data_IF_746968926573
#
_entry.id   IF_746968926573
#
_cell.length_a   1.000
_cell.length_b   1.000
_cell.length_c   1.000
_cell.angle_alpha   90.00
_cell.angle_beta   90.00
_cell.angle_gamma   90.00
#
_symmetry.space_group_name_H-M   'P 1'
#
loop_
_entity.id
_entity.type
_entity.pdbx_description
1 polymer ?
#
# COMPACT_ATOMS: atom_id res chain seq x y z
N UNK A 1 3.25 0.54 17.48
CA UNK A 1 4.31 -0.27 16.52
C UNK A 1 4.91 0.58 15.36
N UNK A 2 6.87 0.50 15.83
CA UNK A 2 7.50 1.59 14.80
C UNK A 2 8.34 1.03 13.88
N UNK A 3 7.76 1.06 12.89
CA UNK A 3 8.51 -0.17 11.44
C UNK A 3 9.80 0.38 11.43
N UNK A 4 10.79 -0.54 10.91
CA UNK A 4 12.35 -0.27 11.42
C UNK A 4 12.92 -0.08 9.81
N UNK A 5 11.66 0.48 8.46
CA UNK A 5 11.87 -0.03 7.16
C UNK A 5 11.66 1.35 6.45
N UNK A 6 11.71 2.60 7.02
CA UNK A 6 11.64 3.70 5.72
C UNK A 6 12.96 4.51 6.62
N UNK A 7 13.92 4.98 5.48
CA UNK A 7 14.83 6.20 5.94
C UNK A 7 13.85 7.26 5.94
N UNK A 8 12.82 7.63 5.08
CA UNK A 8 12.26 8.73 4.75
C UNK A 8 10.54 9.18 5.20
N UNK A 9 10.53 8.27 5.92
CA UNK A 9 8.54 8.43 6.76
C UNK A 9 8.01 7.42 7.10
N UNK A 10 6.35 7.49 7.44
CA UNK A 10 5.71 6.93 8.19
C UNK A 10 5.30 5.24 7.30
N UNK A 11 4.86 4.54 8.03
CA UNK A 11 3.83 3.25 6.90
C UNK A 11 2.78 3.76 5.89
N UNK A 12 1.74 4.52 6.13
CA UNK A 12 0.81 5.37 4.81
C UNK A 12 2.17 5.69 3.72
N UNK A 13 3.56 6.22 4.07
CA UNK A 13 3.62 7.29 3.22
C UNK A 13 4.78 6.20 2.53
N UNK A 14 5.28 5.24 2.84
CA UNK A 14 6.01 3.77 2.48
C UNK A 14 5.07 3.39 1.27
N UNK A 15 3.83 2.75 1.80
CA UNK A 15 2.96 1.88 0.55
C UNK A 15 2.15 2.89 -0.18
N UNK A 16 1.93 3.92 0.49
CA UNK A 16 0.47 4.85 -0.71
C UNK A 16 1.07 5.79 -0.96
N UNK A 17 1.95 6.33 -0.78
CA UNK A 17 3.04 7.81 -0.89
C UNK A 17 2.59 8.20 -2.31
N UNK A 18 2.64 7.06 -3.68
CA UNK A 18 2.90 7.18 -5.13
C UNK A 18 1.79 6.62 -5.03
N UNK A 19 0.69 6.30 -4.29
CA UNK A 19 -0.48 6.39 -5.10
C UNK A 19 -1.38 7.25 -6.37
N UNK A 20 -1.35 6.47 -7.63
CA UNK A 20 -1.78 7.23 -8.57
C UNK A 20 -3.65 7.70 -8.08
N UNK A 21 -3.43 8.84 -7.28
CA UNK A 21 -4.58 9.83 -7.24
C UNK A 21 -4.46 10.76 -8.09
N UNK A 22 -5.63 11.57 -9.01
CA UNK A 22 -5.50 12.57 -9.61
C UNK A 22 -5.08 13.56 -9.07
N UNK A 23 -6.03 13.80 -7.65
CA UNK A 23 -5.81 14.60 -6.56
C UNK A 23 -5.47 14.98 -5.49
N UNK A 24 -3.49 15.44 -5.25
CA UNK A 24 -2.62 15.06 -3.91
C UNK A 24 -3.22 15.27 -2.62
N UNK A 25 -4.35 16.01 -2.53
CA UNK A 25 -4.79 15.71 -1.03
C UNK A 25 -5.09 14.44 -1.07
N UNK A 26 -5.55 13.81 -2.14
CA UNK A 26 -6.42 12.45 -1.42
C UNK A 26 -5.67 11.84 -1.40
N UNK A 27 -4.00 11.72 -1.93
CA UNK A 27 -3.03 11.07 -1.57
C UNK A 27 -2.65 11.07 0.04
N UNK A 28 -2.18 12.44 0.02
CA UNK A 28 -1.86 12.94 1.23
C UNK A 28 -2.56 12.32 2.27
N UNK A 29 -4.60 12.18 2.14
CA UNK A 29 -5.07 11.87 2.99
C UNK A 29 -5.15 10.10 3.19
N UNK A 30 -4.92 9.37 2.06
CA UNK A 30 -4.57 8.21 1.96
C UNK A 30 -3.70 7.29 3.08
N UNK A 31 -2.44 8.52 2.51
CA UNK A 31 -1.53 8.41 3.82
C UNK A 31 -1.45 8.12 5.40
N UNK A 32 -2.12 9.63 6.02
CA UNK A 32 -2.75 9.65 7.14
C UNK A 32 -3.49 8.76 7.51
N UNK A 33 -4.49 8.28 7.04
CA UNK A 33 -5.16 7.32 6.92
C UNK A 33 -5.22 5.75 7.44
N UNK A 34 -3.84 5.36 6.75
CA UNK A 34 -3.62 4.61 6.75
C UNK A 34 -2.18 4.12 7.85
N UNK A 35 -1.58 5.05 8.74
CA UNK A 35 -1.05 5.10 9.79
C UNK A 35 -2.03 5.41 11.11
N UNK A 36 -3.56 6.03 10.79
CA UNK A 36 -3.89 5.82 12.05
C UNK A 36 -5.18 4.52 11.71
N UNK A 37 -5.02 3.96 10.84
CA UNK A 37 -5.81 2.32 10.81
C UNK A 37 -4.36 1.49 11.43
N UNK A 38 -3.34 1.80 11.28
CA UNK A 38 -2.48 0.58 11.50
C UNK A 38 -1.85 1.21 13.10
N UNK A 39 -1.98 2.28 13.26
CA UNK A 39 -1.82 2.50 15.30
C UNK A 39 -2.89 1.76 15.90
N UNK A 40 -4.29 1.35 15.35
CA UNK A 40 -4.96 0.87 15.94
C UNK A 40 -5.83 -0.43 15.09
N UNK A 41 -5.13 -1.53 14.75
CA UNK A 41 -5.62 -2.40 13.74
C UNK A 41 -7.26 -3.02 14.04
N UNK A 42 -7.21 -3.19 15.92
CA UNK A 42 -8.49 -3.73 15.66
C UNK A 42 -9.44 -2.97 15.73
N UNK A 43 -11.16 -3.09 15.88
CA UNK A 43 -11.97 -2.77 15.67
C UNK A 43 -12.51 -2.22 14.48
N UNK A 44 -13.60 -1.35 14.35
CA UNK A 44 -14.17 -0.72 13.27
C UNK A 44 -13.68 0.89 12.82
N UNK A 45 -13.81 1.18 11.66
CA UNK A 45 -13.47 2.79 11.40
C UNK A 45 -13.71 3.68 11.91
N UNK A 46 -14.83 3.90 12.77
CA UNK A 46 -15.59 4.77 13.44
C UNK A 46 -14.45 4.85 14.84
N UNK A 47 -14.39 3.68 15.23
CA UNK A 47 -13.57 3.79 16.28
C UNK A 47 -11.88 3.87 16.75
N UNK A 48 -11.51 4.01 14.83
CA UNK A 48 -9.84 4.27 14.65
C UNK A 48 -9.43 5.44 14.53
N UNK A 49 -10.82 6.45 14.01
CA UNK A 49 -11.07 7.57 13.60
C UNK A 49 -12.26 8.45 14.48
N UNK A 50 -11.94 8.57 15.60
CA UNK A 50 -13.01 9.62 16.64
C UNK A 50 -13.37 10.64 16.23
N UNK A 51 -12.88 11.40 15.84
CA UNK A 51 -12.99 12.53 14.78
C UNK A 51 -14.00 12.37 13.77
N UNK A 52 -15.22 13.30 14.02
CA UNK A 52 -16.59 13.04 12.60
C UNK A 52 -16.20 13.50 11.62
N UNK A 53 -15.32 14.82 12.06
CA UNK A 53 -15.06 15.32 10.43
C UNK A 53 -13.77 14.82 9.80
N UNK A 54 -12.77 13.82 10.57
CA UNK A 54 -11.80 13.02 10.05
C UNK A 54 -12.69 11.83 9.10
N UNK A 55 -13.32 11.17 9.82
CA UNK A 55 -14.40 9.90 9.37
C UNK A 55 -15.22 10.23 7.89
N UNK A 56 -16.12 11.51 8.35
CA UNK A 56 -16.75 11.76 7.25
C UNK A 56 -15.47 11.96 5.98
N UNK A 57 -14.51 12.45 6.46
CA UNK A 57 -13.11 12.83 5.09
C UNK A 57 -12.85 11.70 4.23
N UNK A 58 -12.95 10.41 5.57
CA UNK A 58 -12.40 9.17 5.01
C UNK A 58 -13.39 8.44 3.78
N UNK A 59 -14.73 8.96 4.80
CA UNK A 59 -15.64 8.06 3.85
C UNK A 59 -15.90 9.32 2.28
N UNK A 60 -15.83 10.49 2.36
CA UNK A 60 -15.28 11.37 1.11
C UNK A 60 -14.44 10.70 0.09
N UNK A 61 -13.37 9.96 0.59
CA UNK A 61 -12.50 9.74 -0.17
C UNK A 61 -12.73 8.76 -0.40
N UNK A 62 -13.40 7.55 0.12
CA UNK A 62 -13.51 5.79 -0.62
C UNK A 62 -14.32 6.14 -1.23
N UNK A 63 -15.33 7.12 -1.45
CA UNK A 63 -16.74 7.60 -2.60
C UNK A 63 -16.41 8.00 -3.59
N UNK A 64 -14.69 8.75 -3.82
CA UNK A 64 -14.00 9.21 -4.88
C UNK A 64 -14.30 8.01 -5.87
N UNK A 65 -13.99 8.29 -6.98
CA UNK A 65 -14.47 7.33 -8.38
C UNK A 65 -12.70 7.35 -8.58
N UNK A 66 -11.39 7.97 -8.44
CA UNK A 66 -10.18 7.89 -8.77
C UNK A 66 -9.82 7.19 -7.91
N UNK A 67 -10.63 6.91 -6.25
CA UNK A 67 -9.58 5.77 -5.23
C UNK A 67 -10.30 4.44 -5.78
N UNK A 68 -9.68 4.11 -6.52
CA UNK A 68 -10.39 2.27 -6.74
C UNK A 68 -9.26 1.74 -6.23
N UNK A 69 -9.72 0.30 -5.46
CA UNK A 69 -8.81 -0.81 -5.04
C UNK A 69 -7.82 -0.92 -5.55
N UNK A 70 -7.61 -0.88 -7.10
CA UNK A 70 -6.71 -1.34 -7.82
C UNK A 70 -5.61 -0.28 -7.47
N UNK A 71 -6.15 1.16 -7.57
CA UNK A 71 -5.09 1.99 -7.67
C UNK A 71 -4.46 2.08 -6.53
N UNK A 72 -5.01 1.90 -5.59
CA UNK A 72 -4.77 1.77 -3.60
C UNK A 72 -3.82 0.80 -3.80
N UNK A 73 -3.82 -0.64 -3.91
CA UNK A 73 -3.22 -1.84 -3.92
C UNK A 73 -2.03 -1.05 -4.85
N UNK A 74 -2.05 -0.80 -5.93
CA UNK A 74 -1.12 -0.59 -7.16
C UNK A 74 0.57 -0.31 -6.26
N UNK A 75 0.79 0.50 -5.35
CA UNK A 75 2.43 0.68 -5.08
C UNK A 75 2.34 0.04 -3.61
N UNK A 76 1.52 -0.46 -3.28
CA UNK A 76 1.59 -1.44 -1.76
C UNK A 76 2.18 -2.64 -2.40
N UNK A 77 1.19 -3.25 -3.65
CA UNK A 77 2.01 -4.45 -4.30
C UNK A 77 2.82 -4.41 -5.04
N UNK A 78 3.54 -3.02 -5.68
CA UNK A 78 4.72 -2.76 -5.94
C UNK A 78 6.03 -2.93 -5.43
N UNK A 79 5.58 -2.49 -4.03
CA UNK A 79 6.87 -2.53 -2.71
C UNK A 79 6.91 -3.77 -2.63
N UNK A 80 5.94 -4.61 -2.08
CA UNK A 80 6.02 -6.16 -1.84
C UNK A 80 6.74 -7.24 -2.94
N UNK A 81 6.31 -6.60 -4.05
CA UNK A 81 7.62 -7.35 -4.94
C UNK A 81 8.73 -6.93 -5.42
N UNK A 82 8.85 -5.21 -5.14
CA UNK A 82 10.15 -5.40 -5.27
C UNK A 82 11.05 -6.10 -3.96
N UNK A 83 10.34 -5.58 -2.86
CA UNK A 83 11.21 -6.22 -1.58
C UNK A 83 11.13 -7.56 -2.07
N UNK A 84 10.73 -8.33 -2.42
CA UNK A 84 10.64 -9.72 -2.77
C UNK A 84 11.83 -9.97 -4.17
N UNK A 85 11.78 -9.37 -4.86
CA UNK A 85 12.79 -9.38 -5.84
C UNK A 85 14.29 -9.39 -5.20
N UNK A 86 14.61 -7.80 -4.26
CA UNK A 86 15.72 -7.90 -3.56
C UNK A 86 16.19 -9.06 -2.97
N UNK A 87 15.61 -9.32 -1.43
CA UNK A 87 15.69 -10.47 -0.71
C UNK A 87 15.98 -11.41 -1.34
N UNK A 88 15.18 -11.83 -2.89
CA UNK A 88 15.47 -13.45 -3.17
C UNK A 88 16.33 -13.89 -4.31
N UNK A 89 17.92 -14.44 -3.47
CA UNK A 89 18.56 -15.31 -4.36
C UNK A 89 18.08 -16.31 -4.67
N UNK A 90 17.03 -16.76 -4.43
CA UNK A 90 15.97 -18.11 -4.74
C UNK A 90 15.15 -18.13 -4.03
N UNK A 91 13.57 -18.55 -4.95
CA UNK A 91 12.35 -18.59 -4.11
C UNK A 91 12.14 -17.94 -3.05
N UNK A 92 10.73 -17.27 -3.29
CA UNK A 92 9.78 -16.75 -2.49
C UNK A 92 8.39 -17.50 -2.15
N UNK A 93 8.34 -17.65 -0.65
CA UNK A 93 7.44 -18.41 -0.40
C UNK A 93 5.88 -17.46 0.19
N UNK A 94 4.45 -18.49 -1.12
CA UNK A 94 3.03 -17.68 -0.80
C UNK A 94 2.19 -18.66 -0.51
N UNK A 95 1.75 -18.37 1.11
CA UNK A 95 1.21 -19.66 1.74
C UNK A 95 -0.12 -19.00 1.63
N UNK A 96 -0.78 -19.41 0.82
CA UNK A 96 -2.65 -19.02 0.11
C UNK A 96 -2.87 -19.11 -0.82
N UNK A 97 -3.48 -20.35 -1.80
CA UNK A 97 -3.40 -20.19 -3.04
C UNK A 97 -2.20 -20.97 -3.82
N UNK A 98 -2.69 -22.49 -4.07
CA UNK A 98 -1.75 -23.21 -5.01
C UNK A 98 -1.10 -22.55 -6.12
N UNK A 99 0.02 -21.79 -5.92
CA UNK A 99 0.83 -21.59 -7.07
C UNK A 99 2.39 -21.21 -5.93
N UNK A 100 3.01 -21.82 -6.73
CA UNK A 100 4.58 -21.31 -6.32
C UNK A 100 5.25 -20.77 -7.58
N UNK A 101 5.15 -19.16 -8.14
CA UNK A 101 5.40 -18.52 -8.91
C UNK A 101 7.29 -18.31 -8.71
N UNK A 102 8.01 -18.69 -9.53
CA UNK A 102 9.38 -19.36 -9.39
C UNK A 102 9.75 -17.67 -10.34
N UNK A 103 9.94 -16.47 -9.86
CA UNK A 103 10.29 -15.22 -10.53
C UNK A 103 11.22 -15.34 -11.15
N UNK A 104 11.70 -16.45 -12.53
CA UNK A 104 12.69 -16.26 -13.02
C UNK A 104 12.68 -15.40 -14.39
N UNK A 105 13.53 -14.52 -14.39
CA UNK A 105 13.83 -13.90 -15.48
C UNK A 105 13.17 -13.35 -16.90
N UNK A 106 12.30 -12.68 -16.96
CA UNK A 106 11.94 -11.81 -17.95
C UNK A 106 12.22 -10.86 -18.33
N UNK A 107 13.22 -10.56 -18.24
CA UNK A 107 13.76 -9.58 -18.58
C UNK A 107 15.33 -9.88 -19.88
N UNK A 108 15.24 -10.21 -20.74
CA UNK A 108 16.29 -10.89 -21.91
C UNK A 108 15.68 -9.35 -22.90
N UNK A 109 16.66 -8.32 -23.15
CA UNK A 109 16.85 -7.39 -23.59
C UNK A 109 16.55 -7.90 -25.51
N UNK A 110 15.39 -7.60 -26.06
CA UNK A 110 15.21 -8.05 -27.59
C UNK A 110 16.48 -7.19 -28.53
N UNK A 111 17.15 -7.74 -28.37
CA UNK A 111 18.26 -7.54 -29.57
C UNK A 111 17.67 -7.15 -31.21
N UNK A 112 18.04 -6.45 -31.70
CA UNK A 112 17.96 -6.17 -33.24
C UNK A 112 18.20 -7.40 -34.27
#
# INVERSE_FOLDING_TARGET
MRFPESADGSFGRLHFGDAPLSDPRRAARLVRVADQILARPAGTLPQKLPDPYQLDALYRLLAAPDVTHAAVLRTHCRLTHRRMADATRGNALICGGNRVARLRERNRPIRP
#
